data_IF_815650064019
#
_entry.id   IF_815650064019
#
_cell.length_a   1.000
_cell.length_b   1.000
_cell.length_c   1.000
_cell.angle_alpha   90.00
_cell.angle_beta   90.00
_cell.angle_gamma   90.00
#
_symmetry.space_group_name_H-M   'P 1'
#
loop_
_entity.id
_entity.type
_entity.pdbx_description
1 polymer ?
#
# COMPACT_ATOMS: atom_id res chain seq x y z
N UNK A 1 54.97 -5.06 -14.77
CA UNK A 1 54.03 -6.39 -15.79
C UNK A 1 52.71 -6.43 -14.70
N UNK A 2 52.55 -7.34 -13.54
CA UNK A 2 51.74 -7.44 -12.77
C UNK A 2 51.22 -6.47 -11.90
N UNK A 3 52.03 -5.59 -11.31
CA UNK A 3 51.46 -4.20 -11.11
C UNK A 3 50.64 -2.99 -11.79
N UNK A 4 51.06 -3.15 -12.82
CA UNK A 4 50.27 -2.37 -14.12
C UNK A 4 49.42 -3.20 -14.44
N UNK A 5 49.26 -4.23 -14.50
CA UNK A 5 48.14 -4.96 -14.69
C UNK A 5 46.59 -5.19 -13.57
N UNK A 6 47.32 -4.65 -12.29
CA UNK A 6 46.83 -4.51 -11.37
C UNK A 6 46.12 -3.37 -11.38
N UNK A 7 47.04 -2.47 -11.49
CA UNK A 7 46.61 -0.87 -11.56
C UNK A 7 45.61 -0.49 -12.31
N UNK A 8 45.02 -1.10 -13.33
CA UNK A 8 44.69 -1.13 -14.92
C UNK A 8 43.20 -1.61 -14.19
N UNK A 9 43.35 -2.68 -14.03
CA UNK A 9 41.88 -3.43 -13.53
C UNK A 9 41.53 -3.27 -11.98
N UNK A 10 42.00 -2.45 -11.81
CA UNK A 10 41.47 -1.76 -10.43
C UNK A 10 40.81 -0.43 -10.50
N UNK A 11 41.42 0.74 -11.97
CA UNK A 11 40.83 1.95 -12.41
C UNK A 11 39.79 1.28 -13.49
N UNK A 12 39.73 0.14 -13.90
CA UNK A 12 38.53 -0.43 -14.67
C UNK A 12 37.55 -0.38 -13.72
N UNK A 13 37.85 -1.60 -12.52
CA UNK A 13 36.26 -1.74 -11.73
C UNK A 13 36.08 -0.35 -11.20
N UNK A 14 36.93 0.79 -10.76
CA UNK A 14 36.28 2.01 -10.53
C UNK A 14 35.66 2.87 -11.62
N UNK A 15 35.40 2.59 -12.94
CA UNK A 15 34.50 2.88 -13.52
C UNK A 15 33.39 1.70 -14.29
N UNK A 16 33.19 0.89 -13.28
CA UNK A 16 31.81 0.23 -13.47
C UNK A 16 31.89 -1.64 -14.21
N UNK A 17 33.45 -1.24 -14.61
CA UNK A 17 33.65 -3.03 -15.12
C UNK A 17 34.25 -3.59 -14.32
N UNK A 18 33.62 -4.91 -13.92
CA UNK A 18 34.17 -6.20 -13.12
C UNK A 18 34.33 -5.37 -11.74
N UNK A 19 33.56 -4.37 -11.43
CA UNK A 19 33.38 -4.18 -9.50
C UNK A 19 32.07 -4.90 -9.37
N UNK A 20 32.05 -5.24 -7.53
CA UNK A 20 30.89 -5.94 -7.23
C UNK A 20 29.78 -6.08 -7.39
N UNK A 21 28.62 -6.92 -7.61
CA UNK A 21 27.57 -7.09 -7.66
C UNK A 21 26.76 -7.43 -6.31
N UNK A 22 25.29 -7.15 -6.67
CA UNK A 22 24.27 -7.53 -5.41
C UNK A 22 23.34 -7.80 -6.37
N UNK A 23 22.41 -9.11 -5.52
CA UNK A 23 21.64 -9.67 -6.09
C UNK A 23 20.68 -10.32 -4.95
N UNK A 24 19.39 -9.76 -4.96
CA UNK A 24 18.49 -9.85 -4.17
C UNK A 24 17.41 -11.33 -3.71
N UNK A 25 17.87 -12.19 -3.91
CA UNK A 25 17.34 -13.66 -4.20
C UNK A 25 16.20 -14.02 -3.08
N UNK A 26 15.15 -13.87 -3.82
CA UNK A 26 13.68 -14.54 -2.84
C UNK A 26 13.04 -15.60 -3.05
N UNK A 27 12.89 -16.00 -1.60
CA UNK A 27 12.46 -17.47 -1.63
C UNK A 27 10.92 -18.11 -2.62
N UNK A 28 10.37 -16.71 -2.84
CA UNK A 28 8.89 -16.81 -3.38
C UNK A 28 8.82 -14.82 -3.71
N UNK A 29 7.71 -14.56 -4.65
CA UNK A 29 6.89 -13.27 -5.42
C UNK A 29 5.95 -12.68 -4.08
N UNK A 30 5.25 -13.84 -3.89
CA UNK A 30 3.84 -13.64 -3.03
C UNK A 30 4.12 -13.34 -1.92
N UNK A 31 3.61 -12.46 -0.95
CA UNK A 31 3.14 -13.06 0.33
C UNK A 31 2.11 -11.14 0.60
N UNK A 32 1.33 -12.10 1.90
CA UNK A 32 0.03 -11.73 2.57
C UNK A 32 0.51 -10.74 3.36
N UNK A 33 0.07 -9.60 3.83
CA UNK A 33 0.07 -8.71 4.47
C UNK A 33 0.19 -9.56 6.03
N UNK A 34 1.70 -8.66 6.69
CA UNK A 34 1.77 -9.97 7.70
C UNK A 34 2.73 -10.98 7.61
N UNK A 35 3.18 -11.43 6.58
CA UNK A 35 4.26 -12.56 6.17
C UNK A 35 5.28 -12.18 6.65
N UNK A 36 6.29 -13.28 6.92
CA UNK A 36 7.41 -12.97 7.05
C UNK A 36 8.22 -13.45 6.03
N UNK A 37 8.91 -12.38 4.81
CA UNK A 37 9.95 -12.91 3.82
C UNK A 37 11.08 -13.50 4.25
N UNK A 38 11.70 -14.61 3.56
CA UNK A 38 12.86 -14.65 3.87
C UNK A 38 13.51 -14.64 2.48
N UNK A 39 15.04 -14.21 2.57
CA UNK A 39 15.62 -14.55 1.00
C UNK A 39 17.16 -14.37 1.60
N UNK A 40 18.19 -14.17 0.44
CA UNK A 40 19.54 -14.34 0.64
C UNK A 40 19.69 -12.82 -0.20
N UNK A 41 20.60 -11.72 0.55
CA UNK A 41 21.40 -11.17 -0.50
C UNK A 41 22.98 -11.41 -0.83
N UNK A 42 22.80 -11.75 -1.90
CA UNK A 42 24.22 -12.21 -2.54
C UNK A 42 25.11 -11.33 -3.17
N UNK A 43 26.09 -10.95 -2.36
CA UNK A 43 26.77 -10.12 -3.43
C UNK A 43 28.42 -10.96 -3.27
N UNK A 44 28.39 -10.36 -4.89
CA UNK A 44 29.86 -11.33 -6.00
C UNK A 44 30.78 -10.05 -5.74
N UNK A 45 31.78 -10.66 -5.34
CA UNK A 45 33.26 -9.74 -5.59
C UNK A 45 33.74 -9.73 -7.22
N UNK A 46 33.74 -7.86 -7.31
CA UNK A 46 34.48 -7.99 -8.46
C UNK A 46 35.98 -8.41 -8.90
N UNK A 47 36.98 -8.00 -9.78
CA UNK A 47 38.26 -8.46 -9.89
C UNK A 47 39.46 -8.00 -9.10
N UNK A 48 39.14 -7.13 -8.02
CA UNK A 48 40.10 -6.60 -7.25
C UNK A 48 39.45 -6.93 -6.25
N UNK A 49 39.92 -6.64 -4.42
CA UNK A 49 39.54 -6.45 -3.20
C UNK A 49 38.50 -4.66 -3.76
N UNK A 50 37.64 -4.97 -2.89
CA UNK A 50 36.69 -3.68 -2.39
C UNK A 50 36.19 -3.09 -1.48
N UNK A 51 36.41 -2.20 -0.91
CA UNK A 51 35.73 -1.80 0.34
C UNK A 51 33.75 -1.58 0.57
N UNK A 52 33.21 -2.44 0.64
CA UNK A 52 31.58 -2.16 1.09
C UNK A 52 31.29 -1.25 2.03
N UNK A 53 30.76 0.01 1.91
CA UNK A 53 30.53 0.99 3.05
C UNK A 53 29.27 0.43 3.69
N UNK A 54 27.92 0.45 2.58
CA UNK A 54 26.82 -0.03 3.44
C UNK A 54 25.60 -0.66 1.75
N UNK A 55 24.97 -1.24 2.49
CA UNK A 55 24.04 -2.23 2.00
C UNK A 55 22.49 -1.35 2.18
N UNK A 56 21.88 -0.95 1.62
CA UNK A 56 20.55 -0.75 2.23
C UNK A 56 19.69 -1.55 1.06
N UNK A 57 18.36 -2.06 1.54
CA UNK A 57 17.38 -2.91 0.63
C UNK A 57 16.21 -1.88 1.21
N UNK A 58 15.39 -1.29 0.27
CA UNK A 58 13.90 -0.87 0.83
C UNK A 58 12.93 -1.04 -0.35
N UNK A 59 11.56 -1.35 0.20
CA UNK A 59 10.69 -1.95 -0.16
C UNK A 59 9.88 -0.60 -0.88
N UNK A 60 9.97 -0.25 -2.14
CA UNK A 60 9.41 0.85 -2.72
C UNK A 60 8.10 0.17 -3.16
N UNK A 61 6.80 0.80 -3.19
CA UNK A 61 5.14 0.77 -3.83
C UNK A 61 5.12 1.67 -5.11
N UNK A 62 4.90 1.70 -6.09
CA UNK A 62 4.47 1.98 -7.08
C UNK A 62 3.36 1.91 -7.65
N UNK A 63 2.36 3.38 -7.58
CA UNK A 63 0.80 3.78 -8.00
C UNK A 63 0.86 4.07 -9.51
N UNK A 64 0.07 3.58 -10.19
CA UNK A 64 -0.18 4.12 -11.66
C UNK A 64 -1.06 5.01 -11.86
N UNK A 65 -1.27 6.16 -11.75
CA UNK A 65 -2.48 7.50 -12.00
C UNK A 65 -2.15 8.08 -12.99
N UNK A 66 -3.48 8.43 -13.96
CA UNK A 66 -3.46 9.04 -14.81
C UNK A 66 -2.19 9.28 -15.50
N UNK A 67 -1.82 8.20 -16.07
CA UNK A 67 -0.36 7.67 -16.84
C UNK A 67 0.98 8.20 -16.49
N UNK A 68 0.58 8.59 -15.07
CA UNK A 68 2.54 8.66 -14.33
C UNK A 68 2.58 7.39 -13.34
N UNK A 69 3.19 7.20 -12.79
CA UNK A 69 3.63 6.62 -11.91
C UNK A 69 4.12 7.40 -10.38
N UNK A 70 3.41 6.99 -9.54
CA UNK A 70 4.11 7.79 -8.50
C UNK A 70 4.69 6.91 -6.75
N UNK A 71 6.29 6.60 -6.86
CA UNK A 71 6.54 5.84 -5.96
C UNK A 71 6.94 6.44 -4.79
N UNK A 72 6.82 5.40 -3.96
CA UNK A 72 7.27 5.62 -2.36
C UNK A 72 7.62 4.85 -1.40
N UNK A 73 8.92 5.00 -0.80
CA UNK A 73 9.75 4.10 -0.06
C UNK A 73 8.65 3.63 0.90
N UNK A 74 8.29 2.35 1.47
CA UNK A 74 7.23 1.98 2.27
C UNK A 74 7.96 0.82 3.15
N UNK A 75 9.53 0.76 3.17
CA UNK A 75 9.82 -0.47 4.46
C UNK A 75 11.39 -0.30 3.77
N UNK A 76 11.85 -0.22 4.85
CA UNK A 76 13.63 -0.47 5.03
C UNK A 76 13.92 -1.42 5.64
N UNK A 77 14.88 -2.68 5.24
CA UNK A 77 15.91 -3.47 5.93
C UNK A 77 17.19 -2.83 6.43
N UNK A 78 17.54 -2.59 7.77
CA UNK A 78 18.99 -1.71 7.81
C UNK A 78 20.11 -2.72 7.73
N UNK A 79 21.02 -2.82 7.17
CA UNK A 79 22.32 -3.28 7.01
C UNK A 79 23.19 -2.42 6.98
N UNK A 80 24.01 -2.20 8.41
CA UNK A 80 25.29 -1.29 8.35
C UNK A 80 26.58 -1.46 8.79
N UNK A 81 26.93 -2.94 8.52
CA UNK A 81 28.17 -3.47 8.77
C UNK A 81 29.04 -3.54 7.57
N UNK A 82 30.15 -2.38 6.98
CA UNK A 82 30.85 -2.50 6.35
C UNK A 82 31.76 -3.42 6.44
N UNK A 83 32.30 -3.78 5.16
CA UNK A 83 32.90 -4.94 5.12
C UNK A 83 34.03 -5.19 3.84
N UNK A 84 35.20 -6.35 3.82
CA UNK A 84 35.49 -5.88 2.28
C UNK A 84 35.27 -7.78 1.56
N UNK A 85 34.82 -7.17 0.46
CA UNK A 85 35.40 -8.41 -0.21
C UNK A 85 36.03 -8.26 -1.44
N UNK A 86 36.66 -9.69 -1.26
CA UNK A 86 38.05 -10.23 -2.23
C UNK A 86 37.56 -10.38 -3.24
N UNK A 87 38.47 -10.46 -4.48
CA UNK A 87 37.76 -10.98 -5.66
C UNK A 87 37.41 -11.61 -5.88
N UNK A 88 36.64 -12.06 -7.07
CA UNK A 88 35.40 -13.26 -7.17
C UNK A 88 35.06 -13.94 -6.36
N UNK A 89 35.07 -13.20 -4.67
CA UNK A 89 34.25 -14.24 -3.36
C UNK A 89 32.53 -13.80 -3.67
N UNK A 90 32.11 -15.23 -3.19
CA UNK A 90 30.91 -15.10 -3.16
C UNK A 90 30.30 -14.59 -1.40
N UNK A 91 29.44 -14.05 -1.11
CA UNK A 91 29.29 -13.59 -0.15
C UNK A 91 27.76 -13.99 0.21
N UNK A 92 26.90 -14.67 1.07
CA UNK A 92 25.50 -14.84 1.20
C UNK A 92 25.09 -14.10 2.68
N UNK A 93 24.16 -12.92 2.60
CA UNK A 93 23.66 -12.82 3.83
C UNK A 93 22.22 -12.84 3.83
N UNK A 94 21.79 -13.51 5.05
CA UNK A 94 20.61 -14.08 5.05
C UNK A 94 19.61 -12.40 5.79
N UNK A 95 18.54 -12.41 5.36
CA UNK A 95 17.82 -11.49 5.18
C UNK A 95 16.22 -11.70 5.22
N UNK A 96 15.51 -11.13 6.42
CA UNK A 96 14.00 -11.14 6.81
C UNK A 96 13.40 -9.69 7.02
N UNK A 97 12.11 -9.70 6.60
CA UNK A 97 11.35 -8.97 6.33
C UNK A 97 10.13 -8.77 7.08
N UNK A 98 9.44 -8.41 7.52
CA UNK A 98 7.72 -8.36 7.92
C UNK A 98 6.96 -7.16 7.39
N UNK A 99 5.98 -7.85 6.24
CA UNK A 99 4.90 -7.27 5.75
C UNK A 99 4.51 -6.18 6.45
N UNK A 100 3.99 -5.21 6.56
CA UNK A 100 3.38 -4.06 7.39
C UNK A 100 1.57 -4.53 7.25
N UNK A 101 0.50 -4.85 8.46
CA UNK A 101 -0.63 -5.08 8.31
C UNK A 101 -1.50 -3.83 7.78
N UNK A 102 -0.85 -2.48 7.01
CA UNK A 102 -1.30 -1.34 6.46
C UNK A 102 -1.42 -0.93 4.89
N UNK A 103 -0.52 -1.96 4.41
CA UNK A 103 0.14 -1.12 3.23
C UNK A 103 -1.10 -1.66 2.34
N UNK A 104 -0.82 -0.91 1.14
CA UNK A 104 -2.19 -1.39 0.20
C UNK A 104 -1.65 -2.76 -0.55
N UNK A 105 -2.70 -3.26 -0.97
CA UNK A 105 -2.55 -4.70 -1.66
C UNK A 105 -2.30 -4.65 -3.31
N UNK A 106 -1.66 -5.38 -4.11
CA UNK A 106 -0.74 -5.52 -4.95
C UNK A 106 -2.54 -5.20 -6.00
N UNK A 107 -2.24 -4.87 -7.11
CA UNK A 107 -3.52 -4.52 -8.07
C UNK A 107 -2.51 -4.33 -9.78
N UNK A 108 -3.89 -3.92 -10.31
CA UNK A 108 -2.86 -3.35 -11.86
C UNK A 108 -2.69 -2.13 -11.94
N UNK A 109 -2.79 -1.36 -10.71
CA UNK A 109 -2.35 0.36 -10.45
C UNK A 109 -1.15 0.10 -9.43
N UNK A 110 -1.28 -0.91 -8.54
CA UNK A 110 -0.08 -0.76 -7.50
C UNK A 110 0.83 -2.57 -7.49
N UNK A 111 2.19 -1.63 -7.18
CA UNK A 111 2.93 -2.64 -7.40
C UNK A 111 3.92 -2.07 -6.82
N UNK A 112 4.85 -3.63 -5.77
CA UNK A 112 5.85 -3.45 -4.96
C UNK A 112 7.13 -4.19 -5.83
N UNK A 113 8.54 -3.59 -5.19
CA UNK A 113 9.35 -3.88 -5.33
C UNK A 113 10.78 -3.45 -4.11
N UNK A 114 11.15 -4.78 -3.91
CA UNK A 114 12.62 -4.46 -3.45
C UNK A 114 13.50 -3.38 -4.23
N UNK A 115 14.26 -2.65 -3.90
CA UNK A 115 15.83 -2.41 -4.66
C UNK A 115 16.84 -2.15 -3.33
N UNK A 116 17.72 -3.22 -3.92
CA UNK A 116 19.15 -3.40 -3.17
C UNK A 116 20.23 -2.29 -3.58
N UNK A 117 20.79 -1.58 -3.09
CA UNK A 117 21.97 -0.53 -2.76
C UNK A 117 23.10 -0.98 -2.38
N UNK A 118 24.30 -1.33 -3.56
CA UNK A 118 25.50 -1.59 -2.77
C UNK A 118 26.74 -0.76 -2.73
N UNK A 119 26.47 0.27 -1.87
CA UNK A 119 27.86 1.13 -1.62
C UNK A 119 29.24 1.16 -1.71
N UNK A 120 29.68 1.34 -2.96
CA UNK A 120 31.55 0.62 -2.87
C UNK A 120 32.55 1.90 -3.21
N UNK A 121 33.13 1.88 -1.58
CA UNK A 121 34.17 3.04 -1.71
C UNK A 121 34.93 3.23 -2.82
N UNK A 122 34.76 4.20 -3.32
CA UNK A 122 35.79 5.34 -4.26
C UNK A 122 35.64 4.22 -5.69
N UNK A 123 34.27 3.70 -6.03
CA UNK A 123 33.87 3.20 -6.88
C UNK A 123 32.57 3.12 -7.75
N UNK A 124 31.95 2.28 -8.52
CA UNK A 124 30.01 2.93 -8.96
C UNK A 124 29.59 1.56 -8.48
N UNK A 125 28.84 2.54 -7.51
CA UNK A 125 27.66 1.27 -6.94
C UNK A 125 26.96 0.55 -7.46
N UNK A 126 26.54 -0.99 -6.94
CA UNK A 126 25.62 -2.12 -7.12
C UNK A 126 24.64 -1.68 -7.17
N UNK A 127 23.39 -1.92 -8.04
CA UNK A 127 21.79 -2.07 -7.66
C UNK A 127 21.39 -3.37 -8.27
N UNK A 128 20.19 -3.87 -7.67
CA UNK A 128 19.12 -4.81 -7.84
C UNK A 128 17.69 -4.17 -7.62
N UNK A 129 17.26 -5.12 -8.00
CA UNK A 129 15.63 -4.49 -8.09
C UNK A 129 14.46 -5.92 -8.41
N UNK A 130 13.50 -6.14 -7.32
CA UNK A 130 12.91 -7.56 -7.26
C UNK A 130 11.90 -6.69 -6.98
N UNK A 131 10.67 -7.72 -8.11
CA UNK A 131 9.21 -7.42 -7.50
C UNK A 131 8.62 -8.24 -6.54
N UNK A 132 7.60 -8.11 -5.86
CA UNK A 132 6.91 -8.53 -4.90
C UNK A 132 5.51 -8.68 -5.02
N UNK A 133 4.14 -9.04 -4.72
CA UNK A 133 3.19 -9.18 -4.56
C UNK A 133 2.90 -9.29 -3.22
N UNK A 134 2.21 -8.23 -2.56
CA UNK A 134 1.31 -7.72 -1.54
C UNK A 134 0.22 -8.21 -1.75
N UNK A 135 -0.29 -9.67 -1.22
CA UNK A 135 -1.62 -10.12 -0.88
C UNK A 135 -2.53 -10.16 0.08
N UNK A 136 -3.78 -10.29 -0.01
CA UNK A 136 -4.39 -9.75 1.46
C UNK A 136 -4.36 -11.05 2.68
N UNK A 137 -4.27 -10.88 3.67
CA UNK A 137 -4.18 -11.76 4.80
C UNK A 137 -5.23 -12.80 4.60
N UNK A 138 -4.80 -14.16 5.02
CA UNK A 138 -6.44 -15.05 4.92
C UNK A 138 -7.23 -15.04 5.12
N UNK A 139 -7.64 -14.20 6.21
CA UNK A 139 -9.08 -14.07 6.42
C UNK A 139 -9.93 -12.81 5.68
N UNK A 140 -9.10 -12.10 5.06
CA UNK A 140 -9.68 -11.15 3.47
C UNK A 140 -9.91 -11.98 2.56
N UNK A 141 -8.77 -13.07 2.43
CA UNK A 141 -8.83 -13.56 1.08
C UNK A 141 -9.86 -14.89 1.43
N UNK A 142 -10.08 -15.35 2.65
CA UNK A 142 -12.33 -15.78 3.03
C UNK A 142 -12.90 -15.40 2.84
N UNK A 143 -13.06 -14.02 2.62
CA UNK A 143 -13.78 -13.15 2.70
C UNK A 143 -14.10 -12.77 0.96
N UNK A 144 -13.20 -12.73 0.25
CA UNK A 144 -13.44 -12.69 -1.31
C UNK A 144 -13.64 -13.81 -1.72
N UNK A 145 -13.63 -15.28 -0.99
CA UNK A 145 -14.13 -16.72 -1.64
C UNK A 145 -15.32 -16.89 -0.98
N UNK A 146 -15.83 -16.38 0.21
CA UNK A 146 -17.32 -16.28 0.20
C UNK A 146 -18.22 -15.73 -0.10
N UNK A 147 -17.83 -14.37 -0.65
CA UNK A 147 -18.22 -13.61 -1.67
C UNK A 147 -18.40 -14.29 -3.12
N UNK A 148 -17.48 -15.56 -3.75
CA UNK A 148 -17.72 -15.98 -4.87
C UNK A 148 -18.60 -17.46 -4.59
N UNK A 149 -18.58 -17.81 -3.29
CA UNK A 149 -19.43 -18.81 -3.33
C UNK A 149 -21.20 -18.58 -3.60
N UNK A 150 -21.43 -17.16 -3.36
CA UNK A 150 -23.00 -16.86 -3.40
C UNK A 150 -22.88 -15.99 -4.88
N UNK A 151 -21.69 -15.88 -5.95
CA UNK A 151 -21.79 -16.24 -7.16
C UNK A 151 -21.49 -14.67 -7.58
N UNK A 152 -20.74 -14.03 -6.37
CA UNK A 152 -19.67 -12.80 -7.21
C UNK A 152 -18.84 -12.50 -7.47
N UNK A 153 -17.73 -11.83 -8.32
CA UNK A 153 -16.20 -12.13 -8.97
C UNK A 153 -15.61 -10.81 -8.24
N UNK A 154 -14.59 -10.90 -8.53
CA UNK A 154 -13.79 -9.51 -8.12
C UNK A 154 -13.72 -8.90 -9.74
N UNK A 155 -13.64 -7.76 -9.58
CA UNK A 155 -13.30 -7.41 -10.96
C UNK A 155 -11.89 -6.48 -11.59
N UNK A 156 -11.62 -7.02 -12.54
CA UNK A 156 -9.97 -7.09 -13.25
C UNK A 156 -9.24 -5.52 -12.30
N UNK A 157 -10.58 -4.18 -12.39
CA UNK A 157 -9.77 -3.48 -12.17
C UNK A 157 -9.78 -3.22 -10.40
N UNK A 158 -9.94 -3.90 -9.96
CA UNK A 158 -10.84 -3.88 -8.57
C UNK A 158 -9.48 -3.47 -7.48
N UNK A 159 -9.76 -2.90 -6.79
CA UNK A 159 -8.50 -2.53 -5.72
C UNK A 159 -8.04 -1.21 -5.82
N UNK A 160 -8.84 -0.02 -6.41
CA UNK A 160 -8.31 0.86 -6.94
C UNK A 160 -8.21 1.68 -5.28
N UNK A 161 -7.29 2.64 -5.77
CA UNK A 161 -7.14 3.49 -4.54
C UNK A 161 -7.27 4.87 -4.26
N UNK A 162 -8.03 4.96 -3.84
CA UNK A 162 -8.93 7.14 -3.94
C UNK A 162 -8.29 7.74 -3.29
N UNK A 163 -6.53 7.42 -3.16
CA UNK A 163 -5.60 8.73 -1.92
C UNK A 163 -5.93 8.21 -0.59
N UNK A 164 -6.74 7.29 -0.32
CA UNK A 164 -7.30 7.13 1.50
C UNK A 164 -7.49 6.25 1.62
N UNK A 165 -8.44 4.61 0.77
CA UNK A 165 -8.41 3.63 0.84
C UNK A 165 -8.29 2.79 -0.02
N UNK A 166 -7.98 1.57 -0.10
CA UNK A 166 -8.22 0.70 -0.85
C UNK A 166 -10.31 -0.14 -1.72
N UNK A 167 -10.73 0.23 -2.31
CA UNK A 167 -11.73 -0.23 -2.42
C UNK A 167 -11.70 -1.40 -3.58
N UNK A 168 -12.48 -2.65 -3.48
CA UNK A 168 -12.99 -3.77 -3.75
C UNK A 168 -13.76 -3.47 -4.86
N UNK A 169 -14.18 -4.23 -6.05
CA UNK A 169 -15.37 -4.01 -6.56
C UNK A 169 -15.60 -5.49 -7.23
N UNK A 170 -16.68 -5.99 -6.57
CA UNK A 170 -17.37 -7.32 -6.83
C UNK A 170 -18.44 -7.19 -7.70
N UNK A 171 -18.37 -8.27 -9.06
CA UNK A 171 -20.08 -7.73 -9.77
C UNK A 171 -20.77 -9.13 -9.09
N UNK A 172 -22.29 -9.48 -9.38
CA UNK A 172 -22.67 -10.48 -9.32
C UNK A 172 -22.71 -11.30 -10.58
N UNK A 173 -23.12 -12.68 -10.56
CA UNK A 173 -22.69 -13.72 -11.49
C UNK A 173 -24.17 -14.55 -10.59
N UNK A 174 -24.58 -14.71 -10.08
CA UNK A 174 -25.56 -15.78 -9.48
C UNK A 174 -26.75 -15.01 -8.83
N UNK A 175 -27.27 -15.53 -7.89
CA UNK A 175 -28.63 -15.21 -7.20
C UNK A 175 -29.25 -13.33 -7.46
N UNK A 176 -27.83 -12.98 -6.82
CA UNK A 176 -28.04 -11.52 -7.05
C UNK A 176 -28.39 -10.38 -8.10
N UNK A 177 -27.66 -11.09 -9.33
CA UNK A 177 -27.29 -10.18 -10.44
C UNK A 177 -28.70 -9.70 -11.43
N UNK A 178 -30.11 -10.08 -10.94
CA UNK A 178 -30.80 -9.15 -11.62
C UNK A 178 -31.05 -7.84 -10.04
N UNK A 179 -30.55 -8.14 -9.12
CA UNK A 179 -31.07 -7.10 -7.97
C UNK A 179 -29.64 -6.10 -7.46
N UNK A 180 -28.35 -6.29 -7.53
CA UNK A 180 -27.56 -6.03 -7.82
C UNK A 180 -26.67 -5.57 -8.54
N UNK A 181 -26.23 -4.51 -9.34
CA UNK A 181 -24.89 -3.68 -10.01
C UNK A 181 -24.26 -4.60 -9.62
N UNK A 182 -23.46 -3.71 -8.58
CA UNK A 182 -22.13 -3.49 -7.77
C UNK A 182 -21.84 -3.93 -6.51
N UNK A 183 -21.40 -4.71 -6.08
CA UNK A 183 -20.73 -4.77 -4.29
C UNK A 183 -19.07 -4.09 -4.59
N UNK A 184 -19.34 -2.80 -3.89
CA UNK A 184 -17.93 -2.24 -3.32
C UNK A 184 -18.25 -2.27 -1.73
N UNK A 185 -16.59 -2.73 -1.26
CA UNK A 185 -15.92 -2.21 0.06
C UNK A 185 -14.34 -1.98 0.01
N UNK A 186 -14.17 -1.37 1.30
CA UNK A 186 -13.10 -0.96 2.03
C UNK A 186 -12.95 -1.95 3.25
N UNK A 187 -11.68 -2.36 3.67
CA UNK A 187 -11.65 -3.16 4.58
C UNK A 187 -10.41 -2.67 5.52
N UNK A 188 -10.81 -2.75 6.98
CA UNK A 188 -9.88 -2.54 8.05
C UNK A 188 -9.55 -3.87 8.81
N UNK A 189 -8.16 -4.45 8.77
CA UNK A 189 -7.69 -4.95 9.67
C UNK A 189 -7.27 -4.95 10.99
N UNK A 190 -8.56 -5.48 11.88
CA UNK A 190 -8.01 -5.38 13.45
C UNK A 190 -7.70 -6.45 13.86
N UNK A 191 -6.99 -7.01 15.32
CA UNK A 191 -6.53 -7.45 16.18
C UNK A 191 -7.12 -9.09 16.10
N UNK A 192 -8.81 -8.71 16.05
CA UNK A 192 -9.77 -9.78 16.87
C UNK A 192 -10.93 -10.08 15.02
N UNK A 193 -10.75 -9.32 13.94
CA UNK A 193 -11.24 -9.87 12.86
C UNK A 193 -11.11 -8.51 11.89
N UNK A 194 -11.97 -8.88 10.92
CA UNK A 194 -12.27 -7.71 9.82
C UNK A 194 -13.21 -6.77 9.66
N UNK A 195 -13.58 -5.56 9.40
CA UNK A 195 -14.35 -4.37 9.26
C UNK A 195 -13.89 -4.38 8.28
N UNK A 196 -16.24 -4.61 7.00
CA UNK A 196 -15.76 -4.23 6.02
C UNK A 196 -16.81 -2.80 6.23
N UNK A 197 -16.68 -1.46 5.26
CA UNK A 197 -17.88 -0.89 4.78
C UNK A 197 -18.21 -1.19 3.55
N UNK A 198 -19.35 -1.54 3.38
CA UNK A 198 -19.98 -2.24 2.25
C UNK A 198 -21.04 -0.88 1.74
N UNK A 199 -20.97 -1.05 0.53
CA UNK A 199 -21.43 -0.35 -0.68
C UNK A 199 -22.25 -1.41 -1.70
N UNK A 200 -24.08 -0.95 -1.78
CA UNK A 200 -24.01 -1.86 -3.06
C UNK A 200 -24.86 -1.39 -3.78
N UNK A 201 -25.05 -1.64 -4.96
CA UNK A 201 -25.85 -0.51 -6.07
C UNK A 201 -27.21 -1.38 -6.43
N UNK A 202 -28.10 -0.93 -6.34
CA UNK A 202 -29.42 -2.02 -6.72
C UNK A 202 -29.82 -1.44 -7.68
N UNK A 203 -30.24 -2.35 -8.33
CA UNK A 203 -30.99 -1.70 -10.03
C UNK A 203 -32.40 -1.37 -9.54
N UNK A 204 -32.41 -0.05 -10.36
CA UNK A 204 -34.19 1.21 -9.91
C UNK A 204 -34.24 1.38 -11.13
N UNK A 205 -35.16 1.47 -11.68
CA UNK A 205 -36.04 2.25 -13.19
C UNK A 205 -35.98 3.66 -12.92
N UNK A 206 -35.48 4.03 -11.46
CA UNK A 206 -35.47 5.81 -11.51
C UNK A 206 -33.84 6.27 -11.18
N UNK A 207 -32.91 5.35 -11.64
CA UNK A 207 -31.27 5.54 -11.61
C UNK A 207 -31.07 4.92 -10.30
N UNK A 208 -29.63 4.76 -10.43
CA UNK A 208 -28.92 4.23 -9.85
C UNK A 208 -29.13 4.25 -8.01
N UNK A 209 -29.73 3.38 -6.98
CA UNK A 209 -29.86 3.03 -5.81
C UNK A 209 -28.53 2.49 -5.33
N UNK A 210 -27.72 3.52 -4.54
CA UNK A 210 -26.63 3.19 -3.70
C UNK A 210 -27.21 2.68 -2.17
N UNK A 211 -26.60 1.84 -2.00
CA UNK A 211 -27.02 1.57 0.03
C UNK A 211 -26.11 0.92 1.03
N UNK A 212 -25.44 1.64 1.75
CA UNK A 212 -24.27 1.30 2.78
C UNK A 212 -24.44 0.65 4.23
N UNK A 213 -23.35 -0.33 4.26
CA UNK A 213 -23.58 -1.18 5.79
C UNK A 213 -21.95 -1.27 6.41
N UNK A 214 -21.92 -0.73 7.48
CA UNK A 214 -20.42 -1.03 8.01
C UNK A 214 -20.85 -2.79 8.57
N UNK A 215 -19.83 -3.88 8.62
CA UNK A 215 -20.11 -5.17 9.28
C UNK A 215 -18.74 -5.22 9.45
N UNK A 216 -18.71 -6.11 10.57
CA UNK A 216 -17.52 -7.02 11.20
C UNK A 216 -17.79 -8.13 11.15
N UNK A 217 -16.33 -8.98 10.79
CA UNK A 217 -16.26 -10.04 10.91
C UNK A 217 -15.09 -10.78 11.77
N UNK A 218 -15.93 -11.66 12.30
CA UNK A 218 -14.77 -11.90 14.00
C UNK A 218 -14.38 -12.28 12.72
N UNK A 219 -12.38 -13.35 13.73
CA UNK A 219 -11.51 -14.51 12.97
C UNK A 219 -12.51 -15.48 13.04
N UNK A 220 -13.33 -16.14 13.91
CA UNK A 220 -13.42 -17.45 14.06
C UNK A 220 -14.82 -17.82 12.44
N UNK A 221 -15.59 -16.54 12.26
CA UNK A 221 -16.32 -16.59 10.99
C UNK A 221 -15.35 -16.67 9.67
N UNK A 222 -14.24 -15.83 9.75
CA UNK A 222 -13.33 -15.48 8.42
C UNK A 222 -12.78 -16.88 8.62
N UNK A 223 -12.83 -17.74 9.33
CA UNK A 223 -11.74 -19.06 9.34
C UNK A 223 -12.88 -19.97 8.80
N UNK A 224 -14.38 -19.90 8.31
CA UNK A 224 -15.24 -21.08 8.04
C UNK A 224 -16.00 -20.31 6.81
N UNK A 225 -15.18 -20.32 5.66
CA UNK A 225 -15.36 -19.73 4.48
C UNK A 225 -17.05 -20.30 3.75
N UNK A 226 -17.48 -21.35 4.32
CA UNK A 226 -19.09 -21.46 4.17
C UNK A 226 -19.96 -20.86 4.77
N UNK A 227 -19.72 -20.90 6.15
CA UNK A 227 -20.38 -20.02 7.18
C UNK A 227 -20.46 -18.74 6.60
N UNK A 228 -19.32 -18.08 6.54
CA UNK A 228 -19.59 -17.04 6.01
C UNK A 228 -19.89 -16.37 5.18
N UNK A 229 -19.71 -16.90 4.21
CA UNK A 229 -20.92 -16.92 2.63
C UNK A 229 -21.99 -16.89 3.17
N UNK A 230 -22.71 -17.61 3.74
CA UNK A 230 -24.08 -17.89 4.29
C UNK A 230 -24.44 -16.42 5.06
N UNK A 231 -23.58 -16.20 6.22
CA UNK A 231 -23.62 -15.21 6.55
C UNK A 231 -23.29 -13.43 5.72
N UNK A 232 -22.57 -13.56 4.38
CA UNK A 232 -22.58 -12.63 3.58
C UNK A 232 -24.09 -12.98 2.85
N UNK A 233 -24.58 -13.80 2.49
CA UNK A 233 -25.71 -14.09 1.75
C UNK A 233 -27.24 -13.17 2.06
N UNK A 234 -27.43 -13.22 4.02
CA UNK A 234 -28.42 -12.63 4.75
C UNK A 234 -27.75 -11.66 5.03
N UNK A 235 -26.77 -10.72 5.09
CA UNK A 235 -26.70 -9.34 5.10
C UNK A 235 -27.07 -8.99 3.75
N UNK A 236 -26.72 -9.29 2.64
CA UNK A 236 -27.28 -8.94 1.18
C UNK A 236 -28.10 -9.01 1.18
N UNK A 237 -29.23 -9.66 1.59
CA UNK A 237 -30.58 -10.17 1.46
C UNK A 237 -31.17 -8.96 2.72
N UNK A 238 -31.12 -9.06 3.95
CA UNK A 238 -31.45 -8.11 4.62
C UNK A 238 -31.32 -6.54 4.23
N UNK A 239 -30.34 -6.19 3.24
CA UNK A 239 -29.83 -4.92 2.97
C UNK A 239 -31.04 -4.87 1.51
N UNK A 240 -30.88 -6.02 0.53
CA UNK A 240 -31.86 -5.73 -0.49
C UNK A 240 -33.55 -5.65 -0.15
N UNK A 241 -33.73 -6.27 0.74
CA UNK A 241 -34.86 -6.32 1.53
C UNK A 241 -35.79 -4.66 2.24
N UNK A 242 -34.30 -4.66 3.11
CA UNK A 242 -34.89 -3.24 3.60
C UNK A 242 -33.67 -1.82 3.39
N UNK A 243 -34.02 -1.30 2.10
CA UNK A 243 -32.70 -0.67 1.60
C UNK A 243 -33.03 0.73 2.09
N UNK A 244 -34.34 1.68 2.80
CA UNK A 244 -34.53 2.47 3.25
C UNK A 244 -33.46 2.48 4.59
N UNK A 245 -33.46 1.43 5.23
CA UNK A 245 -32.58 1.59 6.53
C UNK A 245 -31.17 1.64 6.10
N UNK A 246 -30.32 1.78 4.61
CA UNK A 246 -29.19 2.13 4.56
C UNK A 246 -28.84 3.17 3.54
N UNK A 247 -30.29 3.69 2.93
CA UNK A 247 -29.97 4.72 2.21
C UNK A 247 -28.98 5.98 2.90
N UNK A 248 -27.92 5.95 2.52
CA UNK A 248 -26.50 7.06 2.31
C UNK A 248 -27.69 8.25 1.85
N UNK A 249 -28.16 9.44 3.27
CA UNK A 249 -28.69 10.52 2.86
C UNK A 249 -27.01 11.46 2.67
N UNK A 250 -26.51 11.82 1.38
CA UNK A 250 -25.43 12.74 1.26
C UNK A 250 -26.30 13.86 1.68
N UNK A 251 -25.74 14.90 2.57
CA UNK A 251 -26.27 16.00 2.90
C UNK A 251 -26.35 16.97 1.55
N UNK A 252 -26.90 17.46 1.09
CA UNK A 252 -26.49 18.24 0.29
C UNK A 252 -26.05 19.54 0.56
N UNK A 253 -24.47 19.91 1.05
CA UNK A 253 -23.96 20.72 1.20
C UNK A 253 -22.39 20.28 0.35
N UNK A 254 -22.20 21.35 -0.13
CA UNK A 254 -20.68 21.34 -0.67
C UNK A 254 -19.71 21.00 0.16
N UNK A 255 -18.56 20.36 -0.40
CA UNK A 255 -17.21 19.89 0.12
C UNK A 255 -17.28 19.06 1.34
N UNK A 256 -16.71 17.93 1.46
CA UNK A 256 -16.28 17.09 2.83
C UNK A 256 -16.75 15.89 2.88
N UNK A 257 -16.09 15.23 2.03
CA UNK A 257 -16.71 13.70 2.32
C UNK A 257 -16.02 13.18 3.97
N UNK A 258 -16.91 13.36 5.03
CA UNK A 258 -16.79 13.08 6.07
C UNK A 258 -16.89 11.85 6.30
N UNK A 259 -15.41 10.69 6.09
CA UNK A 259 -15.66 9.75 6.28
C UNK A 259 -15.44 9.44 7.53
N UNK A 260 -16.22 9.66 8.72
CA UNK A 260 -17.05 9.24 10.45
C UNK A 260 -16.78 7.45 10.63
N UNK A 261 -15.46 7.17 10.20
CA UNK A 261 -15.13 5.99 10.87
C UNK A 261 -14.33 5.24 10.44
N UNK A 262 -13.68 4.79 9.02
CA UNK A 262 -13.05 4.16 8.25
C UNK A 262 -11.78 4.67 7.66
N UNK A 263 -11.53 5.65 7.44
CA UNK A 263 -11.41 6.48 6.21
C UNK A 263 -9.80 7.36 7.10
N UNK A 264 -9.67 7.00 8.42
CA UNK A 264 -8.24 7.20 8.92
C UNK A 264 -7.87 6.46 10.41
N UNK A 265 -8.87 5.20 10.01
CA UNK A 265 -8.85 4.35 11.53
C UNK A 265 -7.28 3.45 11.40
N UNK A 266 -6.56 3.34 12.35
CA UNK A 266 -5.98 2.18 12.36
C UNK A 266 -6.22 0.81 11.91
N UNK A 267 -5.72 0.11 10.95
CA UNK A 267 -6.18 -0.90 10.37
C UNK A 267 -6.52 -0.77 9.01
N UNK A 268 -7.35 0.10 8.44
CA UNK A 268 -7.86 0.37 6.99
C UNK A 268 -6.69 -0.01 6.11
N UNK A 269 -6.63 -0.65 5.57
CA UNK A 269 -5.77 -1.17 4.05
C UNK A 269 -5.95 0.66 3.01
N UNK A 270 -4.91 1.19 3.10
CA UNK A 270 -4.53 2.30 2.45
C UNK A 270 -4.36 3.65 3.19
N UNK A 271 -5.25 3.31 4.02
CA UNK A 271 -5.00 4.69 5.56
C UNK A 271 -3.94 5.40 5.84
N UNK A 272 -2.66 4.47 5.64
CA UNK A 272 -1.05 5.11 6.15
C UNK A 272 -0.66 5.33 4.49
N UNK A 273 -0.83 4.46 3.45
CA UNK A 273 -0.60 5.10 2.44
C UNK A 273 -1.08 6.40 1.94
N UNK A 274 -1.82 6.74 2.58
CA UNK A 274 -2.81 8.40 2.32
C UNK A 274 -2.04 9.18 2.82
N UNK A 275 -1.61 9.19 4.26
CA UNK A 275 -0.42 9.88 4.92
C UNK A 275 0.68 9.80 4.26
N UNK A 276 1.61 9.20 4.15
CA UNK A 276 2.89 8.67 3.12
C UNK A 276 2.63 9.77 1.68
N UNK A 277 1.89 9.51 0.86
CA UNK A 277 1.48 10.23 -0.51
C UNK A 277 0.84 11.74 -0.68
N UNK A 278 0.16 11.96 0.74
CA UNK A 278 -0.17 13.06 0.80
C UNK A 278 0.53 13.77 1.85
N UNK A 279 2.10 13.59 1.99
CA UNK A 279 2.95 13.94 2.75
C UNK A 279 3.91 14.60 1.01
N UNK A 280 3.92 13.71 0.47
CA UNK A 280 5.40 13.82 -0.72
C UNK A 280 4.67 14.29 -1.89
N UNK A 281 3.30 13.90 -2.59
CA UNK A 281 2.98 14.51 -3.46
C UNK A 281 1.79 15.69 -3.50
N UNK A 282 1.97 16.47 -2.04
CA UNK A 282 1.25 17.73 -2.73
C UNK A 282 1.43 18.90 -3.43
N UNK A 283 2.50 19.01 -4.43
CA UNK A 283 2.77 19.53 -5.01
C UNK A 283 2.36 19.42 -6.89
N UNK A 284 2.16 17.52 -6.80
CA UNK A 284 1.72 17.38 -8.44
C UNK A 284 0.55 16.69 -8.35
N UNK A 285 0.08 16.06 -7.15
CA UNK A 285 -1.45 15.64 -7.09
C UNK A 285 -2.30 17.08 -6.60
N UNK A 286 -2.09 18.55 -6.97
CA UNK A 286 -2.73 19.26 -6.14
C UNK A 286 -4.06 19.11 -6.51
N UNK A 287 -4.46 19.22 -7.86
CA UNK A 287 -5.85 19.46 -8.63
C UNK A 287 -6.76 18.23 -8.06
N UNK A 288 -6.16 17.39 -7.13
CA UNK A 288 -7.36 16.62 -6.91
C UNK A 288 -7.28 16.02 -5.37
N UNK A 289 -6.24 17.59 -4.80
CA UNK A 289 -6.16 17.68 -3.22
C UNK A 289 -6.35 18.94 -3.10
N UNK A 290 -6.74 20.40 -3.67
CA UNK A 290 -7.51 21.60 -3.79
C UNK A 290 -8.22 21.50 -3.17
N UNK A 291 -9.22 20.86 -3.25
CA UNK A 291 -10.72 20.52 -2.29
C UNK A 291 -10.23 20.25 -0.65
N UNK A 292 -9.33 19.68 -1.03
CA UNK A 292 -8.59 18.87 0.96
C UNK A 292 -8.30 19.91 2.01
N UNK A 293 -7.79 20.60 1.65
CA UNK A 293 -6.83 21.56 2.14
C UNK A 293 -7.07 23.08 2.12
N UNK A 294 -7.98 23.89 1.83
CA UNK A 294 -8.47 25.17 1.46
C UNK A 294 -9.30 25.69 2.89
N UNK A 295 -9.65 24.17 4.00
CA UNK A 295 -10.26 24.15 4.81
C UNK A 295 -9.67 24.70 6.15
N UNK A 296 -8.71 24.71 6.54
CA UNK A 296 -8.24 25.56 8.01
C UNK A 296 -6.60 26.56 7.86
N UNK A 297 -7.43 27.83 7.41
CA UNK A 297 -6.53 28.96 8.33
C UNK A 297 -7.58 29.87 8.17
N UNK A 298 -7.90 29.39 9.60
CA UNK A 298 -9.00 30.76 10.47
C UNK A 298 -7.24 30.96 11.10
N UNK A 299 -7.21 32.66 10.42
CA UNK A 299 -6.24 33.39 11.28
C UNK A 299 -6.63 33.50 12.75
N UNK A 300 -5.86 32.53 13.64
CA UNK A 300 -6.26 33.24 15.26
C UNK A 300 -5.38 34.37 15.31
N UNK A 301 -6.21 35.50 14.76
CA UNK A 301 -6.20 36.94 15.83
C UNK A 301 -5.49 37.13 17.01
N UNK A 302 -4.50 36.67 17.26
CA UNK A 302 -3.46 37.32 17.76
C UNK A 302 -3.93 38.62 18.53
N UNK A 303 -4.80 38.82 19.41
CA UNK A 303 -4.84 39.93 20.03
C UNK A 303 -3.79 40.54 20.63
N UNK A 304 -2.92 40.92 20.09
CA UNK A 304 -1.68 41.62 20.69
C UNK A 304 -2.24 43.01 22.01
N UNK A 305 -1.46 43.13 23.31
CA UNK A 305 -1.65 43.77 24.28
C UNK A 305 -1.10 45.14 23.63
N UNK A 306 -2.12 46.10 23.15
CA UNK A 306 -1.56 47.97 23.02
C UNK A 306 -1.77 47.86 24.47
N UNK A 307 -0.79 48.35 25.28
CA UNK A 307 -1.00 49.42 26.55
C UNK A 307 0.33 50.55 26.20
N UNK A 308 0.10 51.23 26.66
CA UNK A 308 0.16 53.26 26.60
C UNK A 308 0.08 53.85 25.27
N UNK A 309 -0.25 54.95 25.34
CA UNK A 309 -0.01 56.16 26.66
C UNK A 309 -1.52 57.72 25.93
N UNK A 310 -1.32 58.58 27.07
CA UNK A 310 -1.17 59.72 26.50
C UNK A 310 -2.70 60.71 26.57
N UNK A 311 -2.94 61.06 27.49
CA UNK A 311 -3.74 62.08 27.68
C UNK A 311 -4.54 63.40 26.60
N UNK A 312 -5.71 64.03 26.39
CA UNK A 312 -5.77 65.42 26.55
C UNK A 312 -7.47 65.70 26.34
N UNK A 313 -7.85 66.18 27.42
CA UNK A 313 -9.50 67.26 27.04
C UNK A 313 -10.42 66.51 27.66
#
# INVERSE_FOLDING_TARGET
MLEEKFVFKSFLAKLGHGGAKVDFVLDKSDYALGDSLRGELIVQGGTVEQQINRIDIELVMSIYHKDHYYTQTVGKIPFHTPFKIQPEERKSIPVSYVFPMNLLLSSSSISYYFVSHLDIAGAVDSSDKDFVQVLPPLRLQNALIAFEQIGFYEKHDSRSFNGYLQEFELKPTGMFKDQIEEVEFVVSLEETGIRLLLEVDLYSFFGEKEIRREIWLDNPLCDDPTQLATHLQEILTEMIQNPQSYVFHSAATQGIHKHTGFGIAAGAVGGVAAGLIAAEVIDEIGDALEDVFEGDEEEQNFAADDFFDGDED
#
